data_IF_407278829297
#
_entry.id   IF_407278829297
#
_cell.length_a   1.000
_cell.length_b   1.000
_cell.length_c   1.000
_cell.angle_alpha   90.00
_cell.angle_beta   90.00
_cell.angle_gamma   90.00
#
_symmetry.space_group_name_H-M   'P 1'
#
loop_
_entity.id
_entity.type
_entity.pdbx_description
1 polymer ?
#
# COMPACT_ATOMS: atom_id res chain seq x y z
N UNK A 1 12.19 -3.99 9.77
CA UNK A 1 12.78 -4.55 8.70
C UNK A 1 13.12 -2.98 7.60
N UNK A 2 14.28 -2.36 7.02
CA UNK A 2 14.49 -1.46 6.57
C UNK A 2 14.94 -1.80 5.06
N UNK A 3 14.69 -1.70 3.61
CA UNK A 3 15.41 -1.74 2.43
C UNK A 3 15.11 -0.48 1.42
N UNK A 4 15.94 -0.60 1.01
CA UNK A 4 15.82 0.37 -0.86
C UNK A 4 15.82 -0.73 -2.06
N UNK A 5 14.23 -0.04 -2.27
CA UNK A 5 14.35 -0.66 -3.59
C UNK A 5 13.82 0.24 -4.78
N UNK A 6 14.52 0.24 -5.81
CA UNK A 6 14.83 1.68 -7.13
C UNK A 6 15.55 2.50 -6.13
N UNK A 7 14.31 3.74 -5.91
CA UNK A 7 14.66 4.79 -5.43
C UNK A 7 14.24 4.98 -4.19
N UNK A 8 13.53 4.12 -4.07
CA UNK A 8 12.25 4.75 -2.98
C UNK A 8 12.56 3.44 -1.45
N UNK A 9 12.60 4.23 -0.36
CA UNK A 9 12.87 3.65 1.12
C UNK A 9 11.61 2.93 1.61
N UNK A 10 11.72 1.59 2.17
CA UNK A 10 11.00 1.10 2.54
C UNK A 10 11.49 0.62 4.05
N UNK A 11 10.41 1.33 4.95
CA UNK A 11 11.00 0.96 6.81
C UNK A 11 9.54 0.99 7.45
N UNK A 12 9.79 -0.65 8.20
CA UNK A 12 8.65 -1.02 8.67
C UNK A 12 8.73 -0.08 10.55
N UNK A 13 9.59 0.71 10.41
CA UNK A 13 9.86 1.83 11.45
C UNK A 13 9.00 3.51 11.55
N UNK A 14 8.82 3.55 10.49
CA UNK A 14 8.14 4.77 9.99
C UNK A 14 6.99 4.74 9.45
N UNK A 15 6.75 3.67 8.81
CA UNK A 15 5.00 3.47 7.71
C UNK A 15 4.53 2.82 8.90
N UNK A 16 3.42 2.99 9.12
CA UNK A 16 2.00 2.77 9.91
C UNK A 16 1.51 1.19 9.28
N UNK A 17 2.27 0.30 10.13
CA UNK A 17 1.23 -1.29 10.28
C UNK A 17 -0.31 -0.66 9.69
N UNK A 18 -1.07 -1.66 8.70
CA UNK A 18 -2.00 -1.86 8.88
C UNK A 18 -3.36 -2.53 8.78
N UNK A 19 -2.45 -4.05 8.62
CA UNK A 19 -2.94 -5.16 8.60
C UNK A 19 -2.00 -6.64 8.84
N UNK A 20 -2.05 -7.62 9.00
CA UNK A 20 -1.41 -8.70 9.21
C UNK A 20 -2.25 -9.85 8.98
N UNK A 21 -1.41 -10.96 8.43
CA UNK A 21 -2.01 -12.00 7.66
C UNK A 21 -1.06 -13.55 8.80
N UNK A 22 -1.03 -14.42 8.96
CA UNK A 22 -0.60 -16.02 9.75
C UNK A 22 -0.99 -17.24 8.93
N UNK A 23 0.02 -17.36 8.12
CA UNK A 23 -0.08 -18.88 7.13
C UNK A 23 -0.88 -19.74 8.70
N UNK A 24 -1.80 -20.60 7.53
CA UNK A 24 -2.56 -21.67 8.38
C UNK A 24 -1.38 -22.88 9.18
N UNK A 25 -0.48 -22.72 9.46
CA UNK A 25 0.21 -23.50 10.28
C UNK A 25 1.00 -23.14 11.38
N UNK A 26 1.34 -24.50 12.54
CA UNK A 26 1.65 -23.95 13.95
C UNK A 26 3.50 -22.67 13.34
N UNK A 27 3.33 -21.89 13.77
CA UNK A 27 5.18 -20.98 14.31
C UNK A 27 5.63 -22.03 14.26
N UNK A 28 5.33 -23.68 14.38
CA UNK A 28 6.99 -24.22 14.40
C UNK A 28 7.17 -25.35 13.39
N UNK A 29 6.43 -24.74 12.52
CA UNK A 29 6.29 -25.73 10.98
C UNK A 29 6.99 -24.99 9.76
N UNK A 30 8.04 -25.81 9.39
CA UNK A 30 8.75 -25.03 8.01
C UNK A 30 8.66 -24.24 6.86
N UNK A 31 6.63 -24.60 6.86
CA UNK A 31 6.26 -23.76 6.19
C UNK A 31 5.48 -22.72 6.22
N UNK A 32 4.86 -22.11 7.66
CA UNK A 32 4.66 -21.01 7.84
C UNK A 32 5.29 -19.81 7.37
N UNK A 33 4.66 -18.93 7.94
CA UNK A 33 4.77 -17.46 7.10
C UNK A 33 4.01 -16.52 8.07
N UNK A 34 4.17 -15.32 8.11
CA UNK A 34 3.67 -14.42 8.28
C UNK A 34 3.92 -13.19 7.20
N UNK A 35 2.95 -12.06 7.18
CA UNK A 35 2.73 -10.74 6.55
C UNK A 35 2.18 -9.83 7.19
N UNK A 36 3.04 -8.29 6.68
CA UNK A 36 2.19 -7.30 7.68
C UNK A 36 2.05 -6.44 6.35
N UNK A 37 1.09 -5.74 5.91
CA UNK A 37 0.94 -4.81 5.22
C UNK A 37 1.10 -3.22 5.81
N UNK A 38 2.19 -2.57 5.02
CA UNK A 38 2.53 -1.18 5.48
C UNK A 38 2.03 -0.11 4.88
N UNK A 39 1.72 1.36 5.46
CA UNK A 39 1.38 2.47 4.63
C UNK A 39 2.43 3.22 4.77
N UNK A 40 3.31 3.64 3.89
CA UNK A 40 3.99 4.90 3.81
C UNK A 40 3.89 6.03 4.31
N UNK A 41 4.15 7.12 4.73
CA UNK A 41 3.81 8.41 5.26
C UNK A 41 3.37 9.26 3.68
N UNK A 42 3.82 9.04 2.50
CA UNK A 42 3.78 9.54 1.52
C UNK A 42 2.24 8.37 0.43
N UNK A 43 2.14 7.55 1.26
CA UNK A 43 0.67 6.76 0.56
C UNK A 43 0.84 5.63 0.19
N UNK A 44 2.40 5.29 -0.46
CA UNK A 44 2.51 4.18 -1.26
C UNK A 44 2.43 2.79 0.12
N UNK A 45 1.91 1.57 -0.74
CA UNK A 45 1.79 0.27 0.30
C UNK A 45 3.20 -0.68 -0.19
N UNK A 46 3.56 -1.23 1.07
CA UNK A 46 4.00 -2.56 1.15
C UNK A 46 4.12 -3.62 2.55
N UNK A 47 4.37 -4.77 1.75
CA UNK A 47 4.41 -5.77 2.54
C UNK A 47 5.74 -5.99 2.85
N UNK A 48 5.54 -6.57 4.24
CA UNK A 48 7.12 -7.26 4.90
C UNK A 48 6.61 -8.42 4.89
N UNK A 49 7.23 -10.02 4.83
CA UNK A 49 6.85 -10.92 4.78
C UNK A 49 8.03 -11.34 5.44
N UNK A 50 7.62 -12.61 6.56
CA UNK A 50 8.73 -13.53 7.12
C UNK A 50 8.05 -14.93 7.06
N UNK A 51 9.14 -15.50 6.70
CA UNK A 51 8.51 -17.22 7.41
C UNK A 51 9.99 -17.82 7.17
N UNK A 52 9.47 -19.30 7.62
CA UNK A 52 10.57 -20.37 7.97
C UNK A 52 11.58 -21.14 6.29
N UNK A 53 12.11 -21.61 6.63
CA UNK A 53 12.40 -22.70 5.43
C UNK A 53 12.16 -22.83 4.04
N UNK A 54 10.62 -23.12 4.18
CA UNK A 54 9.53 -23.73 3.27
C UNK A 54 8.91 -22.81 3.09
N UNK A 55 9.17 -21.10 3.71
CA UNK A 55 8.04 -20.33 3.36
C UNK A 55 7.85 -19.99 1.64
N UNK A 56 7.22 -18.69 1.05
CA UNK A 56 7.85 -17.56 -0.02
C UNK A 56 8.70 -16.88 0.39
N UNK A 57 9.35 -16.53 1.52
CA UNK A 57 10.08 -16.06 2.24
C UNK A 57 11.32 -16.52 2.40
N UNK A 58 11.37 -17.69 2.53
CA UNK A 58 12.64 -18.47 2.58
C UNK A 58 13.76 -18.00 1.36
N UNK A 59 15.09 -17.96 2.61
CA UNK A 59 16.33 -17.57 1.82
C UNK A 59 16.72 -18.86 1.51
N UNK A 60 17.86 -18.55 0.71
CA UNK A 60 18.89 -19.88 0.54
C UNK A 60 20.06 -19.53 1.02
N UNK A 61 20.77 -20.28 1.31
CA UNK A 61 21.66 -20.70 2.41
C UNK A 61 22.96 -20.23 1.32
N UNK A 62 23.66 -18.99 1.52
CA UNK A 62 25.20 -19.14 0.96
C UNK A 62 26.27 -20.33 0.95
N UNK A 63 26.39 -20.53 -0.27
CA UNK A 63 27.10 -21.70 -0.90
C UNK A 63 26.70 -22.64 -1.02
N UNK A 64 25.29 -23.30 -0.65
CA UNK A 64 24.42 -24.48 -0.56
C UNK A 64 23.49 -24.39 -1.87
N UNK A 65 23.43 -25.38 -2.75
CA UNK A 65 22.44 -25.80 -3.64
C UNK A 65 21.13 -25.87 -2.91
N UNK A 66 20.98 -26.46 -2.32
CA UNK A 66 19.51 -27.32 -1.67
C UNK A 66 19.17 -26.88 -0.16
N UNK A 67 20.06 -26.13 0.77
CA UNK A 67 19.86 -25.73 1.96
C UNK A 67 19.22 -24.31 2.19
N UNK A 68 17.85 -24.04 2.78
CA UNK A 68 17.21 -22.81 2.80
C UNK A 68 16.66 -22.46 4.10
N UNK A 69 16.85 -21.51 4.50
CA UNK A 69 16.65 -21.40 5.87
C UNK A 69 15.55 -19.97 5.85
N UNK A 70 14.83 -19.73 7.07
CA UNK A 70 14.19 -18.76 7.41
C UNK A 70 14.66 -17.11 6.89
N UNK A 71 13.58 -16.53 6.08
CA UNK A 71 13.69 -15.62 5.37
C UNK A 71 12.95 -14.73 5.36
N UNK A 72 12.77 -13.11 4.76
CA UNK A 72 12.34 -11.99 5.36
C UNK A 72 12.50 -11.17 3.79
N UNK A 73 11.12 -10.23 3.52
CA UNK A 73 10.93 -9.33 2.61
C UNK A 73 10.13 -8.70 2.68
N UNK A 74 10.53 -7.69 2.12
CA UNK A 74 9.92 -6.37 1.38
C UNK A 74 9.84 -6.16 0.17
N UNK A 75 8.16 -6.08 0.16
CA UNK A 75 7.42 -5.95 -1.52
C UNK A 75 6.67 -4.86 -1.75
N UNK A 76 7.05 -3.91 -2.24
CA UNK A 76 6.37 -2.93 -2.59
C UNK A 76 4.72 -3.18 -3.54
N UNK A 77 3.70 -2.86 -3.27
CA UNK A 77 2.55 -2.68 -3.76
C UNK A 77 2.10 -1.49 -4.25
N UNK A 78 1.04 -1.58 -5.25
CA UNK A 78 0.42 -0.82 -5.80
C UNK A 78 -1.02 -0.58 -4.66
N UNK A 79 -1.91 0.26 -4.79
CA UNK A 79 -2.65 0.53 -4.07
C UNK A 79 -4.02 -0.93 -4.65
N UNK A 80 -4.38 -1.01 -5.64
CA UNK A 80 -4.79 -2.36 -5.82
C UNK A 80 -4.45 -3.93 -5.39
N UNK A 81 -2.90 -3.98 -5.69
CA UNK A 81 -2.59 -5.28 -4.96
C UNK A 81 -2.67 -5.03 -3.25
N UNK A 82 -2.49 -4.55 -3.23
CA UNK A 82 -2.56 -3.92 -1.40
C UNK A 82 -4.06 -4.35 -1.16
N UNK A 83 -5.09 -3.39 -1.81
CA UNK A 83 -6.18 -3.79 -1.48
C UNK A 83 -6.97 -5.07 -1.38
N UNK A 84 -6.86 -5.86 -2.47
CA UNK A 84 -6.68 -7.03 -2.87
C UNK A 84 -5.84 -8.07 -2.02
N UNK A 85 -4.60 -7.96 -1.33
CA UNK A 85 -4.07 -8.95 -0.31
C UNK A 85 -4.65 -8.26 1.07
N UNK A 86 -5.08 -7.15 1.43
CA UNK A 86 -6.48 -6.65 2.12
C UNK A 86 -7.47 -7.75 2.68
N UNK A 87 -8.31 -8.02 1.14
CA UNK A 87 -8.81 -8.81 1.57
C UNK A 87 -9.19 -10.17 1.48
N UNK A 88 -7.71 -10.45 1.05
CA UNK A 88 -7.65 -11.72 1.41
C UNK A 88 -6.99 -12.11 2.73
N UNK A 89 -6.07 -11.45 3.19
CA UNK A 89 -5.87 -11.43 5.02
C UNK A 89 -7.36 -11.15 5.74
N UNK A 90 -8.55 -10.62 5.55
CA UNK A 90 -9.70 -10.05 6.08
C UNK A 90 -10.22 -11.29 6.05
N UNK A 91 -10.86 -11.63 4.81
CA UNK A 91 -11.59 -12.78 4.68
C UNK A 91 -11.12 -14.27 5.30
N UNK A 92 -9.47 -14.35 5.84
CA UNK A 92 -8.57 -15.61 6.62
C UNK A 92 -8.97 -15.14 7.92
N UNK A 93 -8.35 -14.34 8.72
CA UNK A 93 -9.19 -13.64 9.93
C UNK A 93 -9.04 -11.89 9.97
N UNK A 94 -10.32 -11.56 10.60
CA UNK A 94 -10.81 -10.60 10.43
C UNK A 94 -10.45 -9.65 11.51
N UNK A 95 -9.78 -9.97 12.59
CA UNK A 95 -8.82 -10.04 13.45
C UNK A 95 -8.09 -8.97 13.47
N UNK A 96 -7.14 -9.68 12.61
CA UNK A 96 -5.46 -9.17 12.25
C UNK A 96 -5.88 -8.21 10.85
N UNK A 97 -7.19 -8.02 10.64
CA UNK A 97 -7.18 -7.40 9.07
C UNK A 97 -8.98 -6.85 9.19
N UNK A 98 -9.09 -6.17 9.88
CA UNK A 98 -10.64 -5.44 10.69
C UNK A 98 -11.65 -4.74 9.34
N UNK A 99 -12.17 -4.86 8.96
CA UNK A 99 -13.42 -4.10 7.76
C UNK A 99 -13.57 -2.45 8.40
N UNK A 100 -13.11 -2.62 9.27
CA UNK A 100 -13.22 -0.76 10.24
C UNK A 100 -11.53 -0.08 9.52
N UNK A 101 -10.51 -0.83 9.55
CA UNK A 101 -9.31 -1.00 8.62
C UNK A 101 -9.39 -0.75 7.20
N UNK A 102 -10.27 -1.43 6.63
CA UNK A 102 -10.69 -1.73 5.22
C UNK A 102 -11.67 -0.65 4.92
N UNK A 103 -12.25 0.56 5.18
CA UNK A 103 -13.27 1.01 4.98
C UNK A 103 -12.42 2.53 4.91
N UNK A 104 -11.50 2.52 5.89
CA UNK A 104 -10.79 3.61 6.41
C UNK A 104 -9.81 3.71 5.28
N UNK A 105 -8.68 2.69 4.69
CA UNK A 105 -7.97 2.21 3.90
C UNK A 105 -8.14 2.46 2.23
N UNK A 106 -9.39 1.96 2.29
CA UNK A 106 -9.43 1.43 0.67
C UNK A 106 -11.66 1.56 0.67
N UNK A 107 -12.01 2.40 1.83
CA UNK A 107 -13.53 2.52 1.59
C UNK A 107 -13.80 3.54 0.63
N UNK A 108 -14.84 3.95 -0.03
CA UNK A 108 -15.13 4.78 -0.42
C UNK A 108 -15.48 6.11 -0.16
N UNK A 109 -14.70 7.08 -0.30
CA UNK A 109 -14.91 8.46 -0.18
C UNK A 109 -15.94 8.93 0.35
N UNK A 110 -16.62 8.61 1.04
CA UNK A 110 -17.88 9.82 1.39
C UNK A 110 -17.65 10.88 1.08
N UNK A 111 -18.28 11.65 -0.23
CA UNK A 111 -18.19 12.41 -1.04
C UNK A 111 -18.80 13.68 -0.31
N UNK A 112 -18.52 13.86 1.21
CA UNK A 112 -18.68 15.34 1.95
C UNK A 112 -17.85 16.64 1.18
N UNK A 113 -18.53 16.37 -0.11
CA UNK A 113 -17.93 17.95 -0.81
C UNK A 113 -18.36 19.40 -0.47
N UNK A 114 -19.40 19.24 0.72
CA UNK A 114 -19.05 20.64 1.23
C UNK A 114 -18.07 21.10 2.01
N UNK A 115 -16.87 20.35 2.78
CA UNK A 115 -15.82 21.04 3.28
C UNK A 115 -14.51 20.64 2.09
N UNK A 116 -14.85 21.99 1.44
CA UNK A 116 -13.20 22.15 0.73
C UNK A 116 -11.93 22.22 1.99
N UNK A 117 -10.95 21.61 1.21
CA UNK A 117 -9.54 22.33 2.31
C UNK A 117 -8.75 22.43 1.07
N UNK A 118 -7.56 23.27 1.60
CA UNK A 118 -6.41 23.53 0.84
C UNK A 118 -5.18 22.62 1.31
N UNK A 119 -5.07 21.82 -0.52
CA UNK A 119 -3.91 21.15 -0.57
C UNK A 119 -3.16 21.92 -1.30
N UNK A 120 -1.49 21.64 -1.50
CA UNK A 120 -0.68 22.16 -2.41
C UNK A 120 -0.07 20.74 -3.23
N UNK A 121 -0.28 21.32 -4.26
CA UNK A 121 0.67 20.28 -5.38
C UNK A 121 1.63 20.71 -5.98
N UNK A 122 2.70 19.55 -5.82
CA UNK A 122 3.60 20.33 -7.38
C UNK A 122 3.24 19.28 -8.56
N UNK A 123 3.01 20.48 -9.67
CA UNK A 123 2.46 19.77 -10.82
C UNK A 123 3.21 20.47 -12.01
N UNK A 124 3.24 19.05 -13.02
CA UNK A 124 3.84 19.65 -14.34
C UNK A 124 3.58 21.08 -15.12
N UNK A 125 4.56 21.62 -15.34
CA UNK A 125 4.45 22.68 -16.18
C UNK A 125 3.41 22.94 -17.22
N UNK A 126 3.25 21.66 -18.13
CA UNK A 126 2.17 21.36 -19.16
C UNK A 126 0.82 20.79 -18.08
N UNK A 127 0.73 20.59 -17.36
CA UNK A 127 -0.48 19.93 -16.45
C UNK A 127 -1.20 21.61 -16.05
N UNK A 128 -0.38 22.47 -15.17
CA UNK A 128 -0.53 23.25 -14.98
C UNK A 128 -1.43 24.45 -16.73
N UNK A 129 -0.82 24.61 -17.19
CA UNK A 129 -1.37 25.07 -18.77
C UNK A 129 -2.34 24.19 -19.18
N UNK A 130 -2.78 23.20 -18.84
CA UNK A 130 -3.84 22.44 -19.34
C UNK A 130 -4.59 22.49 -18.67
N UNK A 131 -4.56 22.92 -17.23
CA UNK A 131 -5.93 23.28 -16.19
C UNK A 131 -6.05 24.62 -16.48
N UNK A 132 -5.20 25.78 -16.91
CA UNK A 132 -5.65 27.05 -17.09
C UNK A 132 -6.82 27.30 -18.48
N UNK A 133 -6.23 26.15 -19.51
CA UNK A 133 -6.99 26.14 -20.63
C UNK A 133 -8.49 25.53 -20.57
N UNK A 134 -8.50 24.70 -19.48
CA UNK A 134 -9.96 24.29 -19.15
C UNK A 134 -10.52 25.34 -18.18
N UNK A 135 -9.97 25.60 -17.85
CA UNK A 135 -10.90 26.86 -16.76
C UNK A 135 -11.26 28.14 -17.36
N UNK A 136 -10.33 28.65 -18.52
CA UNK A 136 -11.13 29.69 -19.43
C UNK A 136 -12.52 29.23 -20.38
N UNK A 137 -11.66 27.94 -21.13
CA UNK A 137 -13.36 27.42 -21.72
C UNK A 137 -14.37 27.05 -21.35
N UNK A 138 -14.55 26.61 -20.46
CA UNK A 138 -15.95 26.45 -18.79
C UNK A 138 -15.56 27.42 -18.20
N UNK A 139 -15.40 28.59 -17.79
CA UNK A 139 -16.14 29.38 -17.00
C UNK A 139 -15.45 29.32 -15.78
N UNK A 140 -14.73 28.10 -14.98
CA UNK A 140 -14.79 27.30 -14.00
C UNK A 140 -13.51 27.85 -13.56
N UNK A 141 -13.32 27.91 -11.86
CA UNK A 141 -11.60 28.30 -11.56
C UNK A 141 -10.88 27.17 -11.46
N UNK A 142 -9.59 27.01 -11.58
CA UNK A 142 -8.78 25.83 -11.58
C UNK A 142 -9.16 24.72 -10.88
N UNK A 143 -9.47 25.13 -9.41
CA UNK A 143 -9.97 24.18 -8.14
C UNK A 143 -11.42 23.53 -8.41
N UNK A 144 -12.08 23.89 -9.33
CA UNK A 144 -13.35 23.19 -9.83
C UNK A 144 -12.98 22.42 -10.94
N UNK A 145 -11.70 22.73 -11.88
CA UNK A 145 -11.59 21.65 -12.93
C UNK A 145 -10.49 20.33 -12.34
N UNK A 146 -9.85 20.77 -11.27
CA UNK A 146 -9.23 19.82 -10.80
C UNK A 146 -9.76 18.68 -10.05
N UNK A 147 -10.93 19.53 -9.10
CA UNK A 147 -11.82 18.80 -8.36
C UNK A 147 -12.57 18.08 -9.23
N UNK A 148 -13.39 18.46 -10.71
CA UNK A 148 -13.87 17.78 -11.74
C UNK A 148 -13.17 16.51 -12.11
N UNK A 149 -11.85 16.88 -12.27
CA UNK A 149 -11.21 15.50 -12.98
C UNK A 149 -10.97 14.34 -12.28
N UNK A 150 -10.78 14.39 -10.99
CA UNK A 150 -10.30 13.72 -9.73
C UNK A 150 -11.89 12.84 -9.35
N UNK A 151 -12.87 13.94 -9.31
CA UNK A 151 -14.18 13.02 -9.37
C UNK A 151 -14.95 12.73 -10.18
N UNK A 152 -14.11 12.69 -11.53
CA UNK A 152 -14.58 12.10 -12.57
C UNK A 152 -13.94 10.36 -13.14
N UNK A 153 -13.38 10.32 -12.20
CA UNK A 153 -12.64 8.88 -12.39
C UNK A 153 -13.58 7.88 -11.68
#
# INVERSE_FOLDING_TARGET
MKKRIDTLLYDTDTAKKIASYEAPYPRSDIQYYEEELYKKRTGEYFLYGSGNARSPYAEQVYGETSAWEDGEKIVPLSYEEAQKWFEKANNENDELATDEVYEKEFGTIKSDTSKKEQQIFRLSKTAIQKVERMAQKQGKTKSEIVENLIMSE
#
